data_IF_766291071755
#
_entry.id   IF_766291071755
#
_cell.length_a   1.000
_cell.length_b   1.000
_cell.length_c   1.000
_cell.angle_alpha   90.00
_cell.angle_beta   90.00
_cell.angle_gamma   90.00
#
_symmetry.space_group_name_H-M   'P 1'
#
loop_
_entity.id
_entity.type
_entity.pdbx_description
1 polymer ?
#
# COMPACT_ATOMS: atom_id res chain seq x y z
N UNK A 1 17.83 -13.59 -8.64
CA UNK A 1 17.91 -12.62 -7.32
C UNK A 1 16.83 -11.77 -7.65
N UNK A 2 15.53 -12.36 -6.75
CA UNK A 2 14.41 -11.20 -7.20
C UNK A 2 14.68 -10.01 -6.88
N UNK A 3 14.87 -8.72 -7.43
CA UNK A 3 14.67 -7.58 -6.86
C UNK A 3 14.25 -6.77 -5.74
N UNK A 4 12.82 -7.47 -5.43
CA UNK A 4 12.16 -7.40 -4.11
C UNK A 4 12.70 -8.29 -3.24
N UNK A 5 14.22 -8.24 -2.48
CA UNK A 5 14.68 -9.18 -1.73
C UNK A 5 14.50 -8.38 -0.15
N UNK A 6 14.07 -7.19 -0.39
CA UNK A 6 13.58 -6.04 1.07
C UNK A 6 12.37 -5.70 1.01
N UNK A 7 11.53 -5.83 2.03
CA UNK A 7 9.99 -5.48 2.14
C UNK A 7 9.86 -3.92 2.42
N UNK A 8 11.48 -3.53 2.69
CA UNK A 8 11.54 -1.69 2.43
C UNK A 8 11.25 -1.58 1.00
N UNK A 9 12.10 -1.87 0.38
CA UNK A 9 11.68 -1.20 -1.15
C UNK A 9 10.31 -1.20 -1.82
N UNK A 10 9.64 -1.99 -1.54
CA UNK A 10 8.22 -2.50 -1.85
C UNK A 10 7.17 -1.31 -1.26
N UNK A 11 7.73 -0.99 0.34
CA UNK A 11 7.20 0.04 0.76
C UNK A 11 7.58 1.59 0.15
N UNK A 12 8.66 1.73 0.23
CA UNK A 12 9.03 2.91 -1.24
C UNK A 12 8.39 2.98 -1.88
N UNK A 13 8.28 2.43 -2.65
CA UNK A 13 7.41 2.06 -3.81
C UNK A 13 5.86 2.55 -3.88
N UNK A 14 5.21 1.59 -2.88
CA UNK A 14 4.05 2.20 -2.30
C UNK A 14 3.51 3.71 -1.85
N UNK A 15 4.84 4.01 -1.16
CA UNK A 15 4.47 5.12 -0.42
C UNK A 15 4.86 6.67 -1.81
N UNK A 16 5.77 6.27 -2.70
CA UNK A 16 5.73 7.13 -3.72
C UNK A 16 4.93 6.87 -4.65
N UNK A 17 4.21 6.09 -5.25
CA UNK A 17 2.63 5.39 -5.75
C UNK A 17 2.13 6.40 -5.16
N UNK A 18 1.47 6.69 -3.95
CA UNK A 18 0.74 7.02 -3.15
C UNK A 18 0.65 9.00 -3.20
N UNK A 19 1.62 8.83 -3.13
CA UNK A 19 1.94 10.58 -3.51
C UNK A 19 1.75 11.19 -4.97
N UNK A 20 2.41 10.38 -5.87
CA UNK A 20 1.98 10.39 -7.49
C UNK A 20 0.64 10.24 -7.65
N UNK A 21 -0.11 9.35 -6.97
CA UNK A 21 -1.79 8.93 -7.09
C UNK A 21 -2.30 9.26 -5.93
N UNK A 22 -2.02 10.70 -5.35
CA UNK A 22 -3.45 10.61 -4.06
C UNK A 22 -4.54 10.47 -4.47
N UNK A 23 -5.01 9.71 -3.29
CA UNK A 23 -6.95 9.77 -3.34
C UNK A 23 -7.58 10.90 -3.12
N UNK A 24 -8.41 11.16 -3.48
CA UNK A 24 -8.91 12.56 -3.66
C UNK A 24 -9.11 12.85 -2.08
N UNK A 25 -10.21 12.14 -1.52
CA UNK A 25 -10.14 12.52 0.22
C UNK A 25 -8.64 12.45 1.00
N UNK A 26 -7.91 12.99 0.84
CA UNK A 26 -6.89 12.29 1.43
C UNK A 26 -6.25 13.50 2.72
N UNK A 27 -6.31 12.91 3.39
CA UNK A 27 -6.55 13.60 4.84
C UNK A 27 -5.34 14.41 5.46
N UNK A 28 -3.96 12.95 5.03
CA UNK A 28 -2.71 13.33 5.64
C UNK A 28 -1.99 13.19 4.62
N UNK A 29 -0.56 12.78 4.54
CA UNK A 29 0.72 12.56 4.05
C UNK A 29 1.10 11.60 4.12
N UNK A 30 1.01 10.78 2.61
CA UNK A 30 0.78 9.15 2.71
C UNK A 30 2.19 8.96 3.23
N UNK A 31 2.56 8.00 4.27
CA UNK A 31 3.57 7.80 4.78
C UNK A 31 3.50 5.98 5.81
N UNK A 32 4.42 4.90 5.28
CA UNK A 32 4.48 4.10 6.28
C UNK A 32 5.76 4.07 7.12
N UNK A 33 5.40 4.52 8.38
CA UNK A 33 6.34 3.67 9.14
C UNK A 33 6.34 1.98 10.00
N UNK A 34 7.22 1.50 9.79
CA UNK A 34 7.29 0.32 10.23
C UNK A 34 8.53 0.21 11.47
N UNK A 35 7.41 -0.18 13.20
CA UNK A 35 8.27 0.18 13.97
C UNK A 35 8.17 -1.71 14.71
N UNK A 36 9.39 -1.76 15.23
CA UNK A 36 9.69 -3.38 16.14
C UNK A 36 9.21 -3.30 17.07
N UNK A 37 9.22 -2.28 17.97
CA UNK A 37 8.46 -2.26 19.26
C UNK A 37 7.17 -1.78 19.23
N UNK A 38 6.21 -3.30 19.87
CA UNK A 38 5.03 -2.60 19.63
C UNK A 38 4.02 -1.69 20.77
N UNK A 39 4.71 -1.70 21.83
CA UNK A 39 4.38 -0.54 22.79
C UNK A 39 4.31 1.07 21.84
N UNK A 40 5.75 1.22 21.32
CA UNK A 40 5.89 2.23 20.18
C UNK A 40 5.03 2.66 19.29
N UNK A 41 4.21 1.29 18.52
CA UNK A 41 3.77 0.86 17.70
C UNK A 41 2.10 1.55 18.02
N UNK A 42 1.63 1.01 19.19
CA UNK A 42 0.40 1.66 20.07
C UNK A 42 0.55 3.09 20.70
N UNK A 43 1.43 3.55 20.46
CA UNK A 43 1.30 5.07 21.01
C UNK A 43 0.94 5.50 19.89
N UNK A 44 2.16 5.28 18.32
CA UNK A 44 1.57 6.29 17.12
C UNK A 44 0.55 5.88 16.82
N UNK A 45 -0.16 4.29 16.46
CA UNK A 45 -1.56 4.50 16.41
C UNK A 45 -2.73 4.94 17.26
N UNK A 46 -2.36 4.82 18.59
CA UNK A 46 -3.21 6.11 18.89
C UNK A 46 -3.23 7.36 18.93
N UNK A 47 -1.85 8.36 18.18
CA UNK A 47 -1.42 9.75 17.85
C UNK A 47 -1.90 9.49 16.33
N UNK A 48 -1.68 9.15 15.66
CA UNK A 48 -1.46 9.07 14.30
C UNK A 48 -2.95 8.80 13.52
N UNK A 49 -3.62 8.01 14.14
CA UNK A 49 -5.01 7.32 13.69
C UNK A 49 -6.09 7.31 14.15
N UNK A 50 -6.17 6.84 16.00
CA UNK A 50 -7.30 6.79 16.34
C UNK A 50 -7.50 8.34 16.93
N UNK A 51 -7.00 9.15 17.36
CA UNK A 51 -7.05 10.09 17.59
C UNK A 51 -7.90 11.19 16.78
N UNK A 52 -6.93 11.41 16.17
CA UNK A 52 -7.57 11.83 14.74
C UNK A 52 -9.05 11.80 13.88
N UNK A 53 -9.44 10.02 13.85
CA UNK A 53 -10.21 9.96 13.46
C UNK A 53 -11.38 10.24 14.23
N UNK A 54 -11.12 9.80 15.57
CA UNK A 54 -11.90 10.39 16.68
C UNK A 54 -12.30 11.84 16.27
N UNK A 55 -11.79 12.41 16.75
CA UNK A 55 -11.84 14.41 16.41
C UNK A 55 -12.53 14.53 15.05
N UNK A 56 -12.15 13.93 14.08
CA UNK A 56 -12.66 14.21 13.04
C UNK A 56 -14.61 13.47 12.77
N UNK A 57 -14.93 12.11 13.52
CA UNK A 57 -15.70 12.41 13.52
C UNK A 57 -17.11 13.16 14.83
N UNK A 58 -16.09 13.34 15.59
CA UNK A 58 -16.80 14.27 16.35
C UNK A 58 -17.39 15.91 14.97
N UNK A 59 -16.30 16.52 14.97
CA UNK A 59 -16.75 17.67 13.79
C UNK A 59 -17.83 17.04 12.56
N UNK A 60 -17.40 15.63 12.13
CA UNK A 60 -18.66 15.42 10.70
C UNK A 60 -20.34 15.19 11.68
N UNK A 61 -20.12 14.69 13.47
CA UNK A 61 -21.41 14.68 14.00
C UNK A 61 -22.17 16.32 13.90
N UNK A 62 -21.21 17.13 14.63
CA UNK A 62 -21.58 18.30 14.67
C UNK A 62 -22.10 19.09 13.84
N UNK A 63 -21.56 19.21 12.48
CA UNK A 63 -21.94 19.66 10.75
C UNK A 63 -23.31 18.26 10.35
N UNK A 64 -23.88 17.63 11.26
CA UNK A 64 -24.66 16.73 10.93
C UNK A 64 -24.69 15.46 9.66
N UNK A 65 -23.88 15.42 9.72
CA UNK A 65 -22.71 14.39 8.58
C UNK A 65 -22.26 13.03 9.67
N UNK A 66 -22.66 11.55 8.68
CA UNK A 66 -22.23 10.66 9.19
C UNK A 66 -20.93 10.12 9.93
N UNK A 67 -20.62 9.89 10.85
CA UNK A 67 -19.16 9.14 11.55
C UNK A 67 -18.94 8.55 10.86
N UNK A 68 -17.57 8.08 10.48
CA UNK A 68 -17.38 7.28 9.60
C UNK A 68 -15.74 6.76 9.77
N UNK A 69 -14.74 7.82 10.52
CA UNK A 69 -13.50 7.63 10.35
C UNK A 69 -12.90 6.94 11.68
N UNK A 70 -13.52 6.46 12.42
CA UNK A 70 -13.42 5.24 13.70
C UNK A 70 -13.41 3.70 13.12
N UNK A 71 -14.71 3.70 12.14
CA UNK A 71 -15.20 2.53 11.51
C UNK A 71 -13.80 1.99 10.50
N UNK A 72 -13.34 2.54 9.89
CA UNK A 72 -12.02 2.86 8.64
C UNK A 72 -10.86 2.40 9.89
N UNK A 73 -10.56 2.93 10.67
CA UNK A 73 -9.37 2.85 11.35
C UNK A 73 -9.57 1.28 12.29
N UNK A 74 -10.95 1.15 12.34
CA UNK A 74 -10.97 -0.35 13.46
C UNK A 74 -11.10 -1.33 12.18
N UNK A 75 -11.34 -1.42 10.97
CA UNK A 75 -10.78 -2.34 9.57
C UNK A 75 -9.55 -2.04 9.53
N UNK A 76 -8.94 -0.96 9.40
CA UNK A 76 -7.40 -0.91 8.93
C UNK A 76 -6.53 -2.01 10.03
N UNK A 77 -7.21 -1.71 11.41
CA UNK A 77 -6.56 -2.39 12.68
C UNK A 77 -6.78 -4.00 12.54
N UNK A 78 -7.36 -4.31 11.97
CA UNK A 78 -7.89 -5.78 11.82
C UNK A 78 -7.25 -6.22 11.12
N UNK A 79 -6.85 -5.70 9.57
CA UNK A 79 -6.39 -6.13 8.78
C UNK A 79 -4.61 -6.30 8.84
N UNK A 80 -4.26 -5.42 9.95
CA UNK A 80 -2.92 -5.06 10.27
C UNK A 80 -2.26 -5.96 11.16
N UNK A 81 -3.37 -6.36 12.39
CA UNK A 81 -3.56 -7.50 13.17
C UNK A 81 -3.13 -8.85 12.29
N UNK A 82 -4.15 -9.45 11.34
CA UNK A 82 -4.04 -10.56 10.23
C UNK A 82 -2.78 -10.65 9.54
N UNK A 83 -2.33 -9.94 9.07
CA UNK A 83 -0.97 -9.49 8.62
C UNK A 83 0.35 -9.84 8.98
N UNK A 84 0.03 -9.06 10.67
CA UNK A 84 0.88 -9.08 11.46
C UNK A 84 1.90 -10.11 11.33
N UNK A 85 1.30 -11.53 11.40
CA UNK A 85 2.89 -12.86 11.02
C UNK A 85 3.31 -12.57 10.31
N UNK A 86 2.71 -12.47 8.88
CA UNK A 86 3.43 -12.32 7.66
C UNK A 86 4.17 -11.25 7.12
N UNK A 87 4.57 -10.01 7.84
CA UNK A 87 4.96 -8.86 7.50
C UNK A 87 5.94 -8.62 8.63
N UNK A 88 5.79 -9.29 10.02
CA UNK A 88 7.02 -8.74 10.69
C UNK A 88 8.16 -10.35 10.63
N UNK A 89 7.62 -11.42 9.94
CA UNK A 89 8.24 -12.20 10.05
C UNK A 89 9.65 -12.45 8.51
N UNK A 90 10.72 -13.30 8.92
CA UNK A 90 11.58 -13.04 7.43
C UNK A 90 11.06 -14.89 6.97
N UNK A 91 11.00 -14.85 5.76
CA UNK A 91 10.31 -16.08 5.15
C UNK A 91 11.41 -16.49 4.04
N UNK A 92 11.78 -17.57 3.89
CA UNK A 92 12.86 -18.59 2.94
C UNK A 92 12.15 -19.41 2.35
N UNK A 93 11.59 -18.47 0.92
CA UNK A 93 11.24 -19.74 0.35
C UNK A 93 12.35 -20.72 -0.73
N UNK A 94 11.96 -21.32 -0.31
CA UNK A 94 12.83 -23.18 -1.54
C UNK A 94 12.32 -22.65 -2.90
N UNK A 95 12.88 -22.41 -3.98
CA UNK A 95 12.51 -21.97 -4.95
C UNK A 95 13.04 -23.10 -5.80
N UNK A 96 13.29 -24.13 -5.88
CA UNK A 96 14.18 -25.49 -6.68
C UNK A 96 12.51 -26.23 -7.85
N UNK A 97 11.47 -26.01 -7.14
CA UNK A 97 10.22 -26.60 -8.24
C UNK A 97 10.50 -25.35 -9.33
N UNK A 98 10.49 -24.03 -8.53
CA UNK A 98 9.81 -23.10 -9.58
C UNK A 98 11.11 -22.61 -10.42
N UNK A 99 12.52 -23.12 -10.35
CA UNK A 99 13.46 -22.57 -10.86
C UNK A 99 13.51 -23.49 -12.31
N UNK A 100 13.41 -24.94 -11.64
CA UNK A 100 12.78 -26.24 -12.82
C UNK A 100 11.78 -26.11 -13.65
N UNK A 101 10.53 -25.26 -12.99
CA UNK A 101 9.85 -24.67 -14.11
C UNK A 101 10.09 -24.00 -14.93
N UNK A 102 11.10 -23.19 -14.32
CA UNK A 102 11.91 -21.81 -15.56
C UNK A 102 12.69 -22.65 -16.64
N UNK A 103 13.48 -23.51 -16.15
CA UNK A 103 14.25 -24.36 -17.00
C UNK A 103 13.55 -25.16 -18.14
N UNK A 104 12.32 -25.69 -17.90
CA UNK A 104 11.73 -26.52 -18.42
C UNK A 104 10.92 -25.42 -19.64
N UNK A 105 10.12 -24.68 -19.51
CA UNK A 105 9.55 -23.27 -19.76
C UNK A 105 10.66 -23.03 -21.14
N UNK A 106 11.61 -22.66 -20.87
CA UNK A 106 12.94 -22.17 -21.74
C UNK A 106 12.84 -23.35 -22.78
N UNK A 107 12.80 -24.62 -22.84
CA UNK A 107 13.04 -25.33 -23.81
C UNK A 107 11.75 -25.69 -24.50
N UNK A 108 10.69 -24.58 -24.39
CA UNK A 108 9.16 -24.86 -25.23
C UNK A 108 9.14 -23.82 -26.62
N UNK A 109 8.67 -24.14 -27.20
CA UNK A 109 8.87 -23.13 -28.67
C UNK A 109 8.25 -21.88 -28.45
N UNK A 110 7.35 -21.54 -27.55
CA UNK A 110 6.31 -20.62 -27.18
C UNK A 110 7.24 -20.18 -25.86
N UNK A 111 8.34 -20.12 -25.50
CA UNK A 111 8.68 -19.79 -24.09
C UNK A 111 8.88 -18.26 -24.05
N UNK A 112 8.76 -17.26 -25.19
CA UNK A 112 8.41 -15.89 -24.91
C UNK A 112 7.15 -15.51 -24.32
N UNK A 113 6.07 -16.48 -24.14
CA UNK A 113 4.55 -16.00 -24.32
C UNK A 113 4.54 -16.03 -22.53
N UNK A 114 5.61 -17.20 -21.69
CA UNK A 114 5.31 -17.33 -20.39
C UNK A 114 6.52 -16.76 -19.63
N UNK A 115 6.55 -14.88 -19.29
CA UNK A 115 7.51 -14.79 -18.31
C UNK A 115 7.52 -15.08 -17.15
N UNK A 116 8.22 -15.67 -16.66
CA UNK A 116 8.74 -16.94 -15.08
C UNK A 116 9.08 -15.88 -14.09
N UNK A 117 10.27 -15.45 -15.08
CA UNK A 117 11.48 -14.20 -14.29
C UNK A 117 10.72 -13.07 -14.00
N UNK A 118 10.44 -12.46 -12.94
CA UNK A 118 10.32 -11.52 -12.83
C UNK A 118 11.08 -10.06 -12.04
N UNK A 119 12.79 -10.66 -12.88
CA UNK A 119 13.77 -9.46 -12.45
C UNK A 119 13.31 -8.65 -13.38
N UNK A 120 12.85 -8.60 -14.54
CA UNK A 120 12.67 -7.62 -15.61
C UNK A 120 11.33 -6.93 -15.43
N UNK A 121 10.77 -7.68 -14.42
CA UNK A 121 9.81 -6.63 -14.20
C UNK A 121 9.60 -4.87 -13.58
N UNK A 122 8.79 -4.24 -14.49
CA UNK A 122 8.82 -2.79 -13.44
C UNK A 122 8.11 -2.28 -12.58
N UNK A 123 8.48 -2.52 -11.43
CA UNK A 123 7.88 -2.90 -10.13
C UNK A 123 7.03 -1.44 -9.73
N UNK A 124 7.73 -0.59 -10.37
CA UNK A 124 7.31 0.95 -10.07
C UNK A 124 6.30 0.75 -11.16
N UNK A 125 6.28 1.00 -12.12
CA UNK A 125 5.41 0.78 -13.55
C UNK A 125 3.72 -0.34 -12.71
N UNK A 126 4.32 -1.52 -12.64
CA UNK A 126 2.81 -2.11 -12.18
C UNK A 126 2.21 -1.43 -10.48
N UNK A 127 2.99 -1.64 -9.50
CA UNK A 127 2.08 -0.36 -8.36
C UNK A 127 1.82 0.81 -8.95
N UNK A 128 2.23 1.45 -9.77
CA UNK A 128 1.22 2.32 -10.21
C UNK A 128 0.14 1.97 -10.83
N UNK A 129 0.47 1.59 -11.90
CA UNK A 129 -1.20 0.88 -12.58
C UNK A 129 -1.98 0.36 -11.64
N UNK A 130 -1.41 -0.19 -10.49
CA UNK A 130 -2.29 -1.01 -9.15
C UNK A 130 -3.13 0.01 -8.73
N UNK A 131 -2.23 0.86 -7.99
CA UNK A 131 -2.44 2.25 -7.75
C UNK A 131 -3.80 2.79 -8.40
N UNK A 132 -3.32 3.12 -9.66
CA UNK A 132 -4.73 3.55 -10.70
C UNK A 132 -5.74 2.80 -10.60
N UNK A 133 -5.87 1.36 -11.05
CA UNK A 133 -6.89 0.82 -10.64
C UNK A 133 -7.77 0.06 -9.62
N UNK A 134 -7.41 0.62 -8.39
CA UNK A 134 -7.42 0.65 -6.92
C UNK A 134 -8.60 1.77 -6.91
N UNK A 135 -7.67 3.06 -7.51
CA UNK A 135 -8.43 4.92 -7.42
C UNK A 135 -9.71 4.61 -8.42
N UNK A 136 -9.77 4.41 -9.72
CA UNK A 136 -10.74 3.56 -10.55
C UNK A 136 -11.63 3.26 -10.70
N UNK A 137 -11.93 1.70 -10.33
CA UNK A 137 -12.52 0.64 -10.26
C UNK A 137 -13.04 0.09 -8.65
N UNK A 138 -12.37 0.19 -7.70
CA UNK A 138 -12.63 -0.14 -6.19
C UNK A 138 -13.22 1.32 -5.72
N UNK A 139 -12.79 2.49 -5.85
CA UNK A 139 -12.33 3.90 -5.32
C UNK A 139 -13.93 4.65 -6.09
N UNK A 140 -13.95 3.84 -7.65
CA UNK A 140 -14.80 5.01 -8.18
C UNK A 140 -14.36 6.54 -8.54
N UNK A 141 -13.51 7.11 -8.40
CA UNK A 141 -12.61 8.49 -8.01
C UNK A 141 -12.72 8.86 -9.12
N UNK A 142 -12.84 9.85 -9.28
CA UNK A 142 -12.63 10.63 -11.16
C UNK A 142 -10.82 11.00 -10.90
N UNK A 143 -10.04 10.75 -11.41
CA UNK A 143 -8.41 11.01 -12.13
C UNK A 143 -8.29 12.65 -12.56
N UNK A 144 -9.38 13.52 -13.03
CA UNK A 144 -8.91 14.73 -13.22
C UNK A 144 -8.85 15.78 -11.71
N UNK A 145 -9.00 15.51 -10.68
CA UNK A 145 -8.77 15.92 -9.37
C UNK A 145 -6.84 15.83 -8.91
N UNK A 146 -6.43 14.93 -10.08
CA UNK A 146 -5.10 14.80 -9.30
C UNK A 146 -4.27 15.59 -9.13
N UNK A 147 -4.22 16.84 -9.84
CA UNK A 147 -3.18 17.99 -9.96
C UNK A 147 -3.20 18.52 -8.68
N UNK A 148 -4.78 19.02 -7.94
CA UNK A 148 -5.37 19.53 -6.90
C UNK A 148 -4.85 19.13 -5.52
N UNK A 149 -4.74 17.95 -5.94
CA UNK A 149 -4.79 16.95 -4.74
C UNK A 149 -3.23 16.99 -4.28
N UNK A 150 -2.64 16.78 -5.17
CA UNK A 150 -0.91 16.96 -5.24
C UNK A 150 -0.57 18.43 -4.91
N UNK A 151 -0.93 19.33 -5.50
CA UNK A 151 -0.71 20.69 -4.45
C UNK A 151 -1.15 20.65 -3.22
N UNK A 152 -2.44 20.44 -2.77
CA UNK A 152 -2.55 20.02 -0.99
C UNK A 152 -1.51 19.17 -0.36
N UNK A 153 -1.34 17.95 -1.17
CA UNK A 153 0.25 17.04 -0.21
C UNK A 153 1.86 18.07 -0.09
N UNK A 154 1.78 18.70 -1.13
CA UNK A 154 2.78 19.36 -0.82
C UNK A 154 2.69 20.80 0.27
N UNK A 155 1.72 21.30 0.77
CA UNK A 155 1.65 21.74 1.64
C UNK A 155 2.04 21.00 3.30
N UNK A 156 2.29 19.96 3.53
CA UNK A 156 2.76 19.06 4.46
C UNK A 156 4.15 18.48 4.21
N UNK A 157 4.96 19.30 3.46
CA UNK A 157 6.63 18.74 3.12
C UNK A 157 7.05 20.15 2.97
#
# INVERSE_FOLDING_TARGET
MFHFSRWGQMKDIIVQCSIETPLNDVLWYPCCKVVANKFVYNVLNMLLHILPAFVTDIFLKLLGSKPMMMKIIKYFNQLVAATAYFSTHEWTFHRNNITDMMKKVKTLKDNDIVKLDLKDMDWKKYATNYMMGIKKFILKEDCKSMNVVRQRLSLYV
#
